data_IF_312468668922
#
_entry.id   IF_312468668922
#
_cell.length_a   1.000
_cell.length_b   1.000
_cell.length_c   1.000
_cell.angle_alpha   90.00
_cell.angle_beta   90.00
_cell.angle_gamma   90.00
#
_symmetry.space_group_name_H-M   'P 1'
#
loop_
_entity.id
_entity.type
_entity.pdbx_description
1 polymer ?
#
# COMPACT_ATOMS: atom_id res chain seq x y z
N UNK A 1 -3.97 51.09 -2.78
CA UNK A 1 -4.27 50.26 -1.33
C UNK A 1 -5.65 49.34 -1.91
N UNK A 2 -6.40 49.12 -1.77
CA UNK A 2 -5.63 47.41 -1.79
C UNK A 2 -6.89 46.63 -2.55
N UNK A 3 -6.69 45.51 -3.42
CA UNK A 3 -7.41 44.28 -3.89
C UNK A 3 -7.52 43.23 -2.90
N UNK A 4 -8.49 43.67 -2.17
CA UNK A 4 -8.91 42.07 -0.90
C UNK A 4 -10.09 41.21 -1.57
N UNK A 5 -9.36 40.22 -1.90
CA UNK A 5 -9.23 39.27 -0.97
C UNK A 5 -10.33 37.96 -1.21
N UNK A 6 -11.51 38.38 -2.22
CA UNK A 6 -12.52 36.90 -1.97
C UNK A 6 -13.13 36.68 -3.63
N UNK A 7 -12.20 36.12 -4.48
CA UNK A 7 -12.39 35.42 -5.63
C UNK A 7 -11.50 33.79 -5.32
N UNK A 8 -12.20 33.17 -3.97
CA UNK A 8 -11.89 32.12 -4.06
C UNK A 8 -13.08 31.49 -3.34
N UNK A 9 -13.62 30.07 -3.91
CA UNK A 9 -14.97 29.46 -3.41
C UNK A 9 -16.19 29.95 -3.92
N UNK A 10 -16.87 29.50 -5.11
CA UNK A 10 -18.19 29.01 -5.30
C UNK A 10 -18.18 28.81 -7.35
N UNK A 11 -17.76 27.35 -7.49
CA UNK A 11 -18.61 27.29 -9.08
C UNK A 11 -18.44 26.01 -8.95
N UNK A 12 -18.98 25.06 -8.16
CA UNK A 12 -18.98 23.77 -8.06
C UNK A 12 -20.53 23.10 -9.03
N UNK A 13 -20.67 23.06 -10.02
CA UNK A 13 -22.17 21.87 -10.13
C UNK A 13 -23.13 22.85 -10.55
N UNK A 14 -23.17 22.90 -11.51
CA UNK A 14 -24.66 22.68 -12.10
C UNK A 14 -24.57 22.30 -13.57
N UNK A 15 -24.69 21.46 -14.24
CA UNK A 15 -25.50 20.67 -15.64
C UNK A 15 -25.03 19.72 -15.72
N UNK A 16 -26.44 18.58 -15.60
CA UNK A 16 -27.03 17.82 -16.52
C UNK A 16 -25.80 16.43 -17.44
N UNK A 17 -25.71 15.73 -16.59
CA UNK A 17 -25.91 14.57 -17.07
C UNK A 17 -27.53 14.36 -17.94
N UNK A 18 -27.48 13.95 -19.21
CA UNK A 18 -28.43 13.96 -20.40
C UNK A 18 -28.33 13.16 -21.63
N UNK A 19 -28.09 11.99 -21.35
CA UNK A 19 -27.55 11.40 -22.84
C UNK A 19 -28.65 11.54 -24.24
N UNK A 20 -28.92 12.02 -25.43
CA UNK A 20 -27.96 10.49 -26.38
C UNK A 20 -27.76 11.36 -27.78
N UNK A 21 -26.69 11.02 -28.55
CA UNK A 21 -27.18 10.71 -29.99
C UNK A 21 -25.97 12.35 -30.98
N UNK A 22 -24.50 11.89 -31.02
CA UNK A 22 -24.27 11.99 -32.26
C UNK A 22 -23.41 13.51 -32.52
N UNK A 23 -22.45 13.72 -32.03
CA UNK A 23 -21.56 14.70 -32.32
C UNK A 23 -20.57 13.92 -32.88
N UNK A 24 -20.85 13.74 -34.51
CA UNK A 24 -19.53 13.54 -35.56
C UNK A 24 -18.83 14.58 -35.33
N UNK A 25 -17.31 14.55 -35.32
CA UNK A 25 -16.68 15.90 -34.95
C UNK A 25 -15.73 15.86 -33.95
N UNK A 26 -14.72 15.07 -34.37
CA UNK A 26 -12.71 15.18 -33.77
C UNK A 26 -13.04 15.62 -32.49
N UNK A 27 -12.48 14.78 -31.63
CA UNK A 27 -11.76 14.16 -30.57
C UNK A 27 -11.68 13.10 -30.25
N UNK A 28 -10.81 12.22 -31.43
CA UNK A 28 -9.83 11.20 -30.82
C UNK A 28 -7.99 11.38 -31.33
N UNK A 29 -7.94 12.56 -31.18
CA UNK A 29 -6.42 13.20 -31.41
C UNK A 29 -5.88 14.02 -30.14
N UNK A 30 -6.28 13.84 -28.38
CA UNK A 30 -5.69 14.13 -27.68
C UNK A 30 -5.91 13.35 -26.46
N UNK A 31 -6.42 12.54 -26.66
CA UNK A 31 -6.82 11.38 -25.00
C UNK A 31 -5.62 10.33 -25.14
N UNK A 32 -4.59 10.03 -25.88
CA UNK A 32 -3.94 8.80 -25.91
C UNK A 32 -2.36 9.40 -25.57
N UNK A 33 -1.87 10.55 -25.32
CA UNK A 33 -1.00 11.06 -25.26
C UNK A 33 -0.92 11.31 -23.42
N UNK A 34 -1.87 12.29 -23.06
CA UNK A 34 -2.05 12.55 -21.55
C UNK A 34 -2.18 11.65 -20.94
N UNK A 35 -2.62 10.35 -21.18
CA UNK A 35 -2.58 9.56 -20.22
C UNK A 35 -1.49 8.53 -20.27
N UNK A 36 -0.50 8.68 -21.03
CA UNK A 36 0.52 7.78 -21.14
C UNK A 36 1.80 8.91 -19.58
N UNK A 37 1.48 9.64 -20.07
CA UNK A 37 2.31 10.61 -19.18
C UNK A 37 2.57 11.01 -17.33
N UNK A 38 0.69 10.99 -17.38
CA UNK A 38 0.33 10.96 -16.27
C UNK A 38 0.51 9.82 -15.72
N UNK A 39 0.78 8.48 -16.15
CA UNK A 39 1.01 7.19 -15.09
C UNK A 39 2.43 6.81 -15.28
N UNK A 40 3.33 7.71 -15.75
CA UNK A 40 4.67 7.75 -15.84
C UNK A 40 5.35 8.40 -14.66
N UNK A 41 4.70 10.05 -14.53
CA UNK A 41 4.91 11.04 -13.33
C UNK A 41 3.97 10.38 -12.29
N UNK A 42 3.37 9.47 -12.47
CA UNK A 42 3.04 8.91 -11.09
C UNK A 42 3.48 7.91 -10.75
N UNK A 43 4.32 6.83 -11.24
CA UNK A 43 5.17 5.84 -10.81
C UNK A 43 6.06 6.30 -10.58
N UNK A 44 7.06 7.25 -11.02
CA UNK A 44 8.08 8.34 -10.55
C UNK A 44 8.05 8.79 -9.51
N UNK A 45 7.19 9.33 -8.67
CA UNK A 45 6.81 10.28 -7.51
C UNK A 45 6.60 9.24 -6.57
N UNK A 46 5.89 8.44 -6.70
CA UNK A 46 5.87 6.86 -5.50
C UNK A 46 6.84 6.36 -5.16
N UNK A 47 7.62 5.99 -6.38
CA UNK A 47 8.51 5.17 -6.05
C UNK A 47 9.88 5.17 -5.33
N UNK A 48 9.73 6.78 -4.58
CA UNK A 48 10.63 7.41 -3.24
C UNK A 48 9.65 7.17 -2.00
N UNK A 49 8.00 7.28 -1.95
CA UNK A 49 7.27 6.57 -0.97
C UNK A 49 7.38 4.99 -0.73
N UNK A 50 8.22 4.35 0.27
CA UNK A 50 7.87 2.83 0.33
C UNK A 50 7.02 2.55 0.52
N UNK A 51 6.48 1.58 -0.28
CA UNK A 51 4.74 1.39 0.70
C UNK A 51 5.06 0.77 2.16
N UNK A 52 4.18 1.40 2.96
CA UNK A 52 3.60 0.55 4.19
C UNK A 52 3.57 -0.93 4.09
N UNK A 53 4.45 -1.73 4.53
CA UNK A 53 3.94 -3.38 4.25
C UNK A 53 2.93 -3.78 5.18
N UNK A 54 1.82 -4.73 4.64
CA UNK A 54 1.09 -5.13 5.24
C UNK A 54 1.22 -7.21 4.57
N UNK A 55 0.03 -7.51 5.76
CA UNK A 55 -0.02 -9.16 5.68
C UNK A 55 -1.23 -9.19 6.03
N UNK A 56 -2.15 -10.40 5.31
CA UNK A 56 -3.21 -11.38 5.90
C UNK A 56 -2.59 -12.50 6.75
N UNK A 57 -3.55 -12.23 7.72
CA UNK A 57 -3.09 -13.49 9.08
C UNK A 57 -4.24 -14.30 9.57
N UNK A 58 -3.83 -15.08 9.85
CA UNK A 58 -5.08 -15.88 10.76
C UNK A 58 -4.19 -16.67 12.08
N UNK A 59 -4.90 -16.49 12.97
CA UNK A 59 -4.24 -17.17 14.28
C UNK A 59 -5.28 -18.49 15.06
N UNK A 60 -4.25 -19.14 14.53
CA UNK A 60 -4.90 -21.10 15.17
C UNK A 60 -5.55 -21.26 16.76
N UNK A 61 -6.15 -21.57 17.32
CA UNK A 61 -6.16 -21.82 18.69
C UNK A 61 -4.86 -22.35 19.56
N UNK A 62 -4.06 -23.07 18.78
CA UNK A 62 -2.24 -23.54 19.35
C UNK A 62 -1.69 -22.44 19.73
N UNK A 63 -2.03 -21.45 18.66
CA UNK A 63 -0.98 -19.97 18.38
C UNK A 63 -0.22 -20.02 17.12
N UNK A 64 -0.58 -20.75 16.67
CA UNK A 64 -0.13 -21.34 15.03
C UNK A 64 -0.17 -19.99 14.40
N UNK A 65 0.73 -19.28 13.77
CA UNK A 65 0.14 -18.04 12.44
C UNK A 65 0.26 -18.49 11.26
N UNK A 66 -0.94 -18.36 10.17
CA UNK A 66 -0.61 -18.88 9.21
C UNK A 66 -0.72 -17.18 8.85
N UNK A 67 0.14 -17.03 7.49
CA UNK A 67 0.40 -15.82 7.08
C UNK A 67 -0.29 -16.52 5.55
N UNK A 68 -1.54 -15.81 5.17
CA UNK A 68 -2.37 -16.17 3.96
C UNK A 68 -1.86 -15.63 2.57
N UNK A 69 -1.63 -14.20 2.94
CA UNK A 69 -0.89 -13.50 1.84
C UNK A 69 -0.25 -12.23 2.19
N UNK A 70 0.85 -11.61 1.53
CA UNK A 70 1.59 -10.35 1.56
C UNK A 70 0.96 -9.17 0.49
N UNK A 71 1.22 -7.96 1.26
CA UNK A 71 1.10 -7.04 0.15
C UNK A 71 2.45 -7.09 -1.05
N UNK A 72 2.28 -6.53 -2.22
CA UNK A 72 3.01 -6.11 -2.69
C UNK A 72 4.51 -4.85 -2.11
N UNK A 73 5.19 -5.43 -2.30
CA UNK A 73 6.12 -4.97 -1.36
C UNK A 73 6.79 -5.04 -0.22
N UNK A 74 5.60 -5.97 0.41
CA UNK A 74 6.60 -6.47 1.79
C UNK A 74 7.26 -8.20 1.22
N UNK A 75 8.39 -7.88 2.17
CA UNK A 75 9.14 -8.84 2.17
C UNK A 75 8.89 -10.30 2.91
N UNK A 76 8.10 -10.15 3.73
CA UNK A 76 8.06 -11.13 4.79
C UNK A 76 7.23 -10.48 6.31
N UNK A 77 6.92 -11.38 6.97
CA UNK A 77 5.90 -11.53 8.23
C UNK A 77 6.87 -12.21 9.33
N UNK A 78 7.15 -11.61 10.22
CA UNK A 78 8.01 -12.30 11.60
C UNK A 78 6.68 -12.28 12.95
N UNK A 79 7.07 -13.30 13.81
CA UNK A 79 6.46 -12.78 14.88
C UNK A 79 7.45 -12.11 15.80
N UNK A 80 7.09 -11.03 16.78
CA UNK A 80 7.70 -10.08 17.22
C UNK A 80 8.36 -9.13 16.27
N UNK A 81 9.22 -7.76 17.28
CA UNK A 81 10.14 -7.34 16.71
C UNK A 81 11.32 -7.48 15.92
N UNK A 82 11.61 -7.46 14.79
CA UNK A 82 13.34 -7.61 14.74
C UNK A 82 14.51 -6.63 15.82
N UNK A 83 15.18 -7.98 15.88
CA UNK A 83 16.49 -7.73 17.00
C UNK A 83 17.33 -7.21 16.50
N UNK A 84 17.55 -7.15 15.24
CA UNK A 84 18.99 -6.81 14.62
C UNK A 84 18.32 -5.37 13.52
N UNK A 85 19.56 -4.78 13.36
CA UNK A 85 19.88 -3.68 12.91
C UNK A 85 19.26 -3.83 11.20
N UNK A 86 19.06 -4.29 10.68
CA UNK A 86 18.58 -5.27 9.57
C UNK A 86 17.05 -6.29 9.14
N UNK A 87 16.17 -5.28 9.74
CA UNK A 87 15.23 -6.23 9.54
C UNK A 87 14.83 -6.81 8.37
N UNK A 88 15.45 -6.37 7.27
CA UNK A 88 14.69 -6.99 5.76
C UNK A 88 15.75 -8.65 5.77
N UNK A 89 17.27 -8.59 6.04
CA UNK A 89 17.88 -9.78 6.50
C UNK A 89 17.43 -10.75 7.46
N UNK A 90 17.01 -10.15 8.48
CA UNK A 90 16.51 -11.05 9.73
C UNK A 90 15.16 -11.81 9.19
N UNK A 91 14.37 -11.11 8.58
CA UNK A 91 12.81 -11.32 7.83
C UNK A 91 13.04 -12.47 6.76
N UNK A 92 14.74 -12.78 5.97
CA UNK A 92 15.12 -13.87 4.97
C UNK A 92 15.51 -14.68 5.92
N UNK A 93 16.37 -14.66 7.50
CA UNK A 93 17.00 -16.02 7.94
C UNK A 93 16.47 -16.43 8.85
N UNK A 94 15.37 -15.58 9.90
CA UNK A 94 14.72 -16.26 10.79
C UNK A 94 13.67 -17.22 10.68
N UNK A 95 13.95 -18.47 11.55
CA UNK A 95 13.10 -19.45 11.53
C UNK A 95 11.44 -19.06 11.96
N UNK A 96 11.26 -18.05 13.26
CA UNK A 96 10.34 -17.27 13.29
C UNK A 96 9.72 -16.10 11.94
N UNK A 97 10.13 -16.17 11.21
CA UNK A 97 9.55 -15.55 9.90
C UNK A 97 8.77 -16.05 8.41
N UNK A 98 8.56 -15.87 7.74
CA UNK A 98 7.89 -15.96 6.61
C UNK A 98 7.87 -15.08 5.99
N UNK A 99 8.46 -15.32 3.95
CA UNK A 99 8.57 -14.49 3.29
C UNK A 99 7.51 -14.53 1.85
N UNK A 100 6.12 -14.88 2.77
CA UNK A 100 4.56 -14.90 1.56
C UNK A 100 4.40 -16.04 2.70
N UNK A 101 3.23 -16.81 1.62
CA UNK A 101 2.27 -17.24 2.43
C UNK A 101 2.87 -19.02 3.17
N UNK A 102 2.34 -18.89 4.40
CA UNK A 102 2.83 -20.08 5.06
C UNK A 102 3.02 -19.87 6.63
N UNK A 103 3.27 -20.72 7.23
CA UNK A 103 2.73 -21.13 8.83
C UNK A 103 4.19 -20.40 9.63
N UNK A 104 4.13 -19.69 10.56
CA UNK A 104 5.21 -19.65 11.80
C UNK A 104 4.46 -20.64 13.27
N UNK A 105 5.03 -21.19 13.58
CA UNK A 105 4.65 -22.19 14.76
C UNK A 105 5.21 -21.47 16.04
N UNK A 106 4.88 -21.94 16.93
CA UNK A 106 4.70 -21.69 18.54
C UNK A 106 5.85 -19.97 19.03
N UNK A 107 4.34 -18.61 18.54
CA UNK A 107 5.22 -17.34 18.60
C UNK A 107 4.64 -17.20 19.90
N UNK A 108 5.74 -17.01 20.68
CA UNK A 108 5.18 -16.39 22.07
C UNK A 108 5.60 -14.63 21.90
N UNK A 109 5.51 -14.08 20.75
CA UNK A 109 5.19 -12.76 21.06
C UNK A 109 4.55 -11.78 21.46
N UNK A 110 4.33 -10.75 21.81
CA UNK A 110 2.67 -9.88 21.84
C UNK A 110 2.04 -9.33 20.22
N UNK A 111 3.37 -9.63 19.36
CA UNK A 111 2.50 -8.86 18.17
C UNK A 111 3.29 -9.60 17.25
N UNK A 112 2.44 -9.38 15.66
CA UNK A 112 3.30 -9.90 14.57
C UNK A 112 3.72 -8.83 13.65
N UNK A 113 4.67 -8.31 12.85
CA UNK A 113 4.66 -7.54 12.10
C UNK A 113 5.15 -7.68 10.79
N UNK A 114 4.48 -7.13 9.58
CA UNK A 114 5.04 -7.31 8.41
C UNK A 114 6.66 -6.30 8.18
N UNK A 115 7.56 -6.35 7.01
CA UNK A 115 8.66 -5.95 6.76
C UNK A 115 8.51 -5.65 5.69
N UNK A 116 8.94 -4.56 5.11
CA UNK A 116 9.20 -4.17 3.52
C UNK A 116 10.33 -4.00 2.97
N UNK A 117 10.44 -3.75 1.70
CA UNK A 117 11.79 -3.88 0.99
C UNK A 117 12.91 -2.64 1.48
N UNK A 118 12.71 -1.69 2.37
CA UNK A 118 13.04 -0.43 2.97
C UNK A 118 13.57 -0.42 4.14
N UNK A 119 12.62 -1.80 4.89
CA UNK A 119 13.37 -1.90 6.29
C UNK A 119 11.97 -1.35 7.24
N UNK A 120 10.84 -0.81 7.00
CA UNK A 120 9.78 -0.21 7.24
C UNK A 120 9.40 -1.37 8.19
N UNK A 121 9.07 -1.61 9.03
CA UNK A 121 7.98 -2.63 10.32
C UNK A 121 6.33 -2.14 10.43
N UNK A 122 5.57 -2.52 10.21
CA UNK A 122 4.25 -2.33 10.60
C UNK A 122 4.02 -3.40 11.37
N UNK A 123 2.94 -3.28 12.58
CA UNK A 123 2.11 -4.14 12.99
C UNK A 123 0.78 -4.68 12.82
N UNK A 124 1.04 -6.03 12.31
CA UNK A 124 -0.37 -6.80 11.00
C UNK A 124 -1.38 -6.70 12.46
N UNK A 125 -1.19 -7.33 13.56
CA UNK A 125 -1.85 -7.93 14.73
C UNK A 125 -0.96 -8.13 16.15
N UNK A 126 -1.97 -8.17 16.85
CA UNK A 126 -1.75 -8.04 18.28
C UNK A 126 -1.99 -9.28 18.82
N UNK A 127 -0.99 -9.66 19.93
CA UNK A 127 -1.37 -11.44 20.17
C UNK A 127 -1.59 -10.73 21.80
N UNK A 128 -2.82 -10.74 22.58
CA UNK A 128 -3.40 -11.20 23.70
C UNK A 128 -3.16 -12.29 24.55
#
# INVERSE_FOLDING_TARGET
MTMDRRQWLTSICTASIGAIAGCTGELEAMTEDVNEEATETVDETVSDLARPPNADVEIESDGTILVLSTDPGTVGVMCGLPETDDPVEEVRTADEAVTGPGEIEGCDAERIVAVNEAGDIEVVERLD
#
